data_IF_880992362813
#
_entry.id   IF_880992362813
#
_cell.length_a   1.000
_cell.length_b   1.000
_cell.length_c   1.000
_cell.angle_alpha   90.00
_cell.angle_beta   90.00
_cell.angle_gamma   90.00
#
_symmetry.space_group_name_H-M   'P 1'
#
loop_
_entity.id
_entity.type
_entity.pdbx_description
1 polymer ?
#
# COMPACT_ATOMS: atom_id res chain seq x y z
N UNK A 1 20.91 -2.02 2.77
CA UNK A 1 19.63 -2.32 2.54
C UNK A 1 19.05 -3.01 1.52
N UNK A 2 19.50 -4.55 1.88
CA UNK A 2 19.01 -5.92 0.84
C UNK A 2 18.05 -6.36 1.31
N UNK A 3 17.12 -6.41 2.89
CA UNK A 3 16.37 -7.09 3.01
C UNK A 3 15.30 -6.82 3.34
N UNK A 4 14.96 -5.66 3.05
CA UNK A 4 13.55 -5.00 3.01
C UNK A 4 12.80 -5.20 1.96
N UNK A 5 13.59 -5.54 1.04
CA UNK A 5 12.64 -5.63 -0.14
C UNK A 5 12.07 -7.30 -0.16
N UNK A 6 12.84 -7.93 0.34
CA UNK A 6 12.30 -9.52 0.40
C UNK A 6 11.43 -9.68 1.46
N UNK A 7 11.63 -9.27 2.54
CA UNK A 7 10.52 -8.76 3.79
C UNK A 7 9.13 -8.33 3.39
N UNK A 8 9.35 -7.43 2.24
CA UNK A 8 7.63 -6.58 1.96
C UNK A 8 7.06 -7.95 0.82
N UNK A 9 7.83 -8.37 0.06
CA UNK A 9 6.75 -9.63 -0.69
C UNK A 9 6.93 -10.78 0.41
N UNK A 10 7.55 -11.32 1.15
CA UNK A 10 7.11 -12.25 3.04
C UNK A 10 5.67 -11.40 3.03
N UNK A 11 5.53 -10.54 3.71
CA UNK A 11 4.79 -10.24 4.16
C UNK A 11 3.48 -9.85 3.13
N UNK A 12 3.80 -9.65 1.88
CA UNK A 12 2.09 -9.66 1.09
C UNK A 12 2.07 -11.65 0.88
N UNK A 13 2.51 -12.54 0.53
CA UNK A 13 2.42 -13.74 0.82
C UNK A 13 1.54 -13.99 2.37
N UNK A 14 2.41 -13.67 3.17
CA UNK A 14 1.76 -14.07 4.43
C UNK A 14 0.14 -13.29 4.49
N UNK A 15 0.16 -12.20 4.37
CA UNK A 15 -1.25 -11.20 4.31
C UNK A 15 -2.05 -12.13 3.32
N UNK A 16 -1.83 -12.64 2.27
CA UNK A 16 -2.34 -12.87 1.49
C UNK A 16 -3.38 -12.44 0.49
N UNK A 17 -2.15 -11.37 0.33
CA UNK A 17 -2.28 -10.11 -0.20
C UNK A 17 -3.39 -8.63 0.16
N UNK A 18 -3.94 -9.62 1.19
CA UNK A 18 -5.01 -8.14 1.82
C UNK A 18 -4.23 -7.69 2.88
N UNK A 19 -4.63 -6.20 1.94
CA UNK A 19 -3.98 -4.89 2.46
C UNK A 19 -4.31 -4.35 4.32
N UNK A 20 -4.95 -4.63 4.63
CA UNK A 20 -5.24 -4.47 6.21
C UNK A 20 -4.22 -5.58 6.71
N UNK A 21 -4.96 -6.75 6.69
CA UNK A 21 -3.67 -7.95 7.00
C UNK A 21 -2.40 -7.46 6.98
N UNK A 22 -1.81 -7.31 5.85
CA UNK A 22 -0.93 -7.22 6.11
C UNK A 22 -0.19 -5.55 6.64
N UNK A 23 -0.64 -4.39 6.80
CA UNK A 23 -0.15 -3.60 7.69
C UNK A 23 -0.75 -3.97 9.16
N UNK A 24 -1.39 -4.69 9.09
CA UNK A 24 -0.95 -4.97 10.42
C UNK A 24 0.07 -6.27 10.57
N UNK A 25 0.56 -7.06 9.84
CA UNK A 25 1.34 -8.22 10.25
C UNK A 25 2.97 -6.73 10.20
N UNK A 26 2.83 -6.23 9.28
CA UNK A 26 4.10 -5.29 9.09
C UNK A 26 4.35 -4.52 10.63
N UNK A 27 3.16 -3.82 10.77
CA UNK A 27 3.45 -3.16 12.25
C UNK A 27 3.98 -3.84 13.05
N UNK A 28 3.75 -5.44 13.31
CA UNK A 28 4.11 -6.49 14.59
C UNK A 28 5.52 -7.13 13.88
N UNK A 29 6.11 -6.59 12.59
CA UNK A 29 7.35 -7.57 12.29
C UNK A 29 8.60 -6.53 13.21
N UNK A 30 9.18 -5.76 13.28
CA UNK A 30 9.90 -5.05 14.02
C UNK A 30 10.75 -4.67 13.55
N UNK A 31 11.99 -3.88 13.57
CA UNK A 31 13.10 -3.16 12.88
C UNK A 31 12.38 -1.74 11.90
N UNK A 32 12.59 -2.22 10.32
CA UNK A 32 12.12 -0.72 9.59
C UNK A 32 10.26 -0.93 9.03
N UNK A 33 9.80 -1.11 9.78
CA UNK A 33 8.19 -1.75 9.34
C UNK A 33 7.26 -0.68 9.19
N UNK A 34 7.80 0.59 8.17
CA UNK A 34 7.46 1.45 8.08
C UNK A 34 7.79 1.32 6.25
N UNK A 35 8.70 1.46 6.01
CA UNK A 35 9.60 0.89 4.33
C UNK A 35 8.95 -0.22 4.07
N UNK A 36 9.15 -1.37 5.15
CA UNK A 36 8.60 -2.57 4.61
C UNK A 36 6.86 -2.74 4.46
N UNK A 37 6.14 -2.13 5.26
CA UNK A 37 4.71 -1.95 5.68
C UNK A 37 4.35 -0.90 4.11
N UNK A 38 4.77 0.36 3.40
CA UNK A 38 4.36 1.08 2.75
C UNK A 38 4.79 0.23 1.07
N UNK A 39 5.98 -0.69 0.94
CA UNK A 39 5.85 -1.53 0.00
C UNK A 39 4.81 -2.62 -0.22
N UNK A 40 4.55 -2.92 0.99
CA UNK A 40 3.89 -4.84 1.04
C UNK A 40 2.53 -4.14 0.87
N UNK A 41 1.97 -3.12 1.63
CA UNK A 41 0.60 -2.68 1.43
C UNK A 41 0.34 -1.96 0.03
N UNK A 42 1.09 -1.19 -0.46
CA UNK A 42 1.19 -0.51 -2.02
C UNK A 42 0.81 -1.64 -3.09
N UNK A 43 1.52 -2.88 -2.92
CA UNK A 43 1.22 -4.56 -3.66
C UNK A 43 0.25 -5.20 -3.38
N UNK A 44 -0.41 -4.95 -1.89
CA UNK A 44 -1.68 -5.84 -1.49
C UNK A 44 -3.11 -4.93 -2.01
N UNK A 45 -2.90 -3.24 -2.09
CA UNK A 45 -3.57 -2.45 -2.44
C UNK A 45 -3.90 -2.59 -4.10
N UNK A 46 -2.67 -2.78 -5.28
CA UNK A 46 -2.86 -2.93 -6.18
C UNK A 46 -3.11 -4.16 -7.07
N UNK A 47 -2.64 -5.37 -6.29
CA UNK A 47 -3.59 -6.91 -6.30
C UNK A 47 -4.76 -6.82 -6.18
N UNK A 48 -5.35 -6.00 -5.05
CA UNK A 48 -6.78 -6.45 -4.64
C UNK A 48 -7.82 -5.27 -4.94
N UNK A 49 -7.09 -3.91 -5.24
CA UNK A 49 -7.85 -2.97 -6.00
C UNK A 49 -8.29 -2.47 -4.01
N UNK A 50 -9.06 -1.07 -4.71
CA UNK A 50 -9.04 -0.04 -3.86
C UNK A 50 -10.20 -0.31 -2.98
N UNK A 51 -11.30 -1.24 -2.94
CA UNK A 51 -12.69 -1.45 -2.21
C UNK A 51 -11.96 -2.68 -1.35
N UNK A 52 -10.39 -2.93 -0.84
CA UNK A 52 -10.24 -3.80 -0.11
C UNK A 52 -9.95 -3.37 1.28
N UNK A 53 -9.22 -1.60 0.95
CA UNK A 53 -8.54 -1.02 1.84
C UNK A 53 -10.04 -0.13 2.61
N UNK A 54 -10.26 -0.39 3.73
CA UNK A 54 -11.33 0.79 4.49
C UNK A 54 -11.85 1.77 4.18
N UNK A 55 -12.69 2.50 4.24
CA UNK A 55 -13.08 3.64 3.90
C UNK A 55 -12.13 4.48 5.19
N UNK A 56 -12.44 4.13 6.40
CA UNK A 56 -11.91 4.54 7.39
C UNK A 56 -10.49 4.73 7.78
N UNK A 57 -9.90 3.57 7.21
CA UNK A 57 -8.34 4.02 6.97
C UNK A 57 -8.33 5.14 5.80
N UNK A 58 -8.63 4.89 4.85
CA UNK A 58 -8.53 5.88 3.65
C UNK A 58 -8.85 7.37 4.18
N UNK A 59 -9.92 7.75 5.11
CA UNK A 59 -10.32 9.11 6.01
C UNK A 59 -9.45 9.19 6.48
N UNK A 60 -8.74 8.49 7.32
CA UNK A 60 -8.03 8.60 8.33
C UNK A 60 -6.49 9.10 7.97
N UNK A 61 -5.51 8.55 7.17
CA UNK A 61 -4.70 8.71 6.63
C UNK A 61 -4.85 9.86 5.46
N UNK A 62 -5.80 10.24 5.11
CA UNK A 62 -6.15 11.61 3.60
C UNK A 62 -6.08 12.62 5.03
N UNK A 63 -7.09 12.64 6.23
CA UNK A 63 -7.30 13.75 6.49
C UNK A 63 -6.01 14.14 7.81
N UNK A 64 -5.12 13.16 8.21
CA UNK A 64 -4.20 13.10 9.14
C UNK A 64 -2.63 13.85 8.21
N UNK A 65 -2.76 13.43 7.05
CA UNK A 65 -1.70 14.28 5.80
C UNK A 65 -2.41 14.84 5.43
N UNK A 66 -3.55 15.52 5.15
CA UNK A 66 -4.25 16.91 4.30
C UNK A 66 -3.76 16.36 2.96
N UNK A 67 -4.08 15.17 2.57
CA UNK A 67 -3.33 15.26 0.91
C UNK A 67 -4.76 14.39 0.34
N UNK A 68 -5.24 14.50 -0.85
CA UNK A 68 -6.24 13.68 -1.52
C UNK A 68 -5.27 12.73 -1.96
N UNK A 69 -5.18 11.48 -1.79
CA UNK A 69 -4.06 10.37 -2.22
C UNK A 69 -5.01 9.83 -3.24
N UNK A 70 -6.78 10.24 -3.80
CA UNK A 70 -7.43 9.55 -4.71
C UNK A 70 -6.64 10.43 -5.84
N UNK A 71 -7.10 11.50 -6.12
CA UNK A 71 -6.54 13.00 -6.80
C UNK A 71 -5.28 12.00 -7.36
N UNK A 72 -4.22 12.01 -6.62
CA UNK A 72 -3.23 11.76 -7.07
C UNK A 72 -2.68 10.20 -7.85
N UNK A 73 -3.82 9.75 -7.38
CA UNK A 73 -3.52 8.08 -7.70
C UNK A 73 -4.16 7.61 -9.53
N UNK A 74 -5.79 8.88 -9.62
CA UNK A 74 -6.33 9.31 -10.74
C UNK A 74 -5.05 9.82 -11.86
N UNK A 75 -4.65 10.83 -11.31
CA UNK A 75 -3.59 11.64 -12.22
C UNK A 75 -2.05 10.13 -12.58
N UNK A 76 -1.74 10.08 -12.02
CA UNK A 76 -0.80 8.70 -12.09
C UNK A 76 -1.45 7.86 -13.40
N UNK A 77 -3.04 7.27 -12.81
CA UNK A 77 -3.72 6.56 -13.79
C UNK A 77 -3.60 7.16 -15.53
N UNK A 78 -3.88 8.13 -15.15
CA UNK A 78 -4.07 9.20 -16.58
C UNK A 78 -3.14 9.11 -17.36
N UNK A 79 -1.94 9.67 -16.88
CA UNK A 79 -0.32 9.64 -17.36
C UNK A 79 -0.01 8.29 -17.81
N UNK A 80 -0.55 7.10 -17.20
CA UNK A 80 0.35 6.03 -17.70
C UNK A 80 -1.00 4.92 -18.78
N UNK A 81 -1.83 5.72 -19.33
CA UNK A 81 -2.76 5.89 -20.08
C UNK A 81 -2.49 6.65 -21.08
N UNK A 82 -1.86 7.23 -21.18
CA UNK A 82 -1.53 8.42 -22.20
C UNK A 82 0.12 7.78 -23.04
N UNK A 83 0.53 7.38 -21.74
CA UNK A 83 2.29 6.92 -22.54
C UNK A 83 1.71 5.48 -22.93
N UNK A 84 0.53 5.10 -23.55
CA UNK A 84 0.03 3.70 -24.10
C UNK A 84 -0.82 3.49 -25.52
N UNK A 85 -0.76 5.06 -26.23
CA UNK A 85 -0.73 5.62 -27.18
C UNK A 85 0.54 5.53 -27.80
#
# INVERSE_FOLDING_TARGET
>A
TTESVPAALAMVLLAGGVPEKCARLCANLGGDTDTIGAMACGICGAFKGIDAISEDSINLIQTTNQIDFTEIAEQLCLIRMQTMI
#
